data_IF_404054603091
#
_entry.id   IF_404054603091
#
_cell.length_a   1.000
_cell.length_b   1.000
_cell.length_c   1.000
_cell.angle_alpha   90.00
_cell.angle_beta   90.00
_cell.angle_gamma   90.00
#
_symmetry.space_group_name_H-M   'P 1'
#
loop_
_entity.id
_entity.type
_entity.pdbx_description
1 polymer ?
#
# COMPACT_ATOMS: atom_id res chain seq x y z
N UNK A 1 41.32 -25.21 -6.78
CA UNK A 1 40.39 -25.55 -5.72
C UNK A 1 39.81 -24.98 -4.88
N UNK A 2 38.94 -24.11 -4.34
CA UNK A 2 38.17 -23.92 -3.50
C UNK A 2 36.62 -23.10 -4.14
N UNK A 3 36.08 -24.60 -3.44
CA UNK A 3 34.15 -24.44 -3.29
C UNK A 3 34.64 -23.53 -2.24
N UNK A 4 33.55 -22.28 -2.19
CA UNK A 4 33.36 -21.25 -1.34
C UNK A 4 32.02 -21.64 -1.28
N UNK A 5 31.15 -22.43 -0.22
CA UNK A 5 29.64 -22.51 -0.24
C UNK A 5 28.85 -21.65 -0.73
N UNK A 6 28.34 -21.45 -1.39
CA UNK A 6 26.70 -20.40 -1.09
C UNK A 6 25.92 -21.11 -0.30
N UNK A 7 25.99 -20.06 1.26
CA UNK A 7 25.41 -20.34 1.94
C UNK A 7 23.28 -20.78 1.26
N UNK A 8 22.62 -21.27 1.93
CA UNK A 8 21.33 -21.75 1.42
C UNK A 8 20.95 -19.99 1.65
N UNK A 9 20.08 -19.42 0.56
CA UNK A 9 19.47 -18.15 1.08
C UNK A 9 18.26 -19.14 1.76
N UNK A 10 17.53 -18.68 3.30
CA UNK A 10 17.01 -19.08 3.89
C UNK A 10 15.86 -19.01 2.79
N UNK A 11 14.90 -19.95 2.46
CA UNK A 11 13.37 -20.44 1.89
C UNK A 11 12.56 -20.34 3.18
N UNK A 12 12.37 -18.33 3.22
CA UNK A 12 11.37 -17.73 4.27
C UNK A 12 10.00 -18.84 3.02
N UNK A 13 9.44 -19.83 4.86
CA UNK A 13 8.18 -20.36 3.85
C UNK A 13 7.56 -19.24 2.82
N UNK A 14 6.73 -19.55 1.94
CA UNK A 14 6.16 -18.85 0.97
C UNK A 14 4.58 -19.06 1.32
N UNK A 15 4.82 -20.10 2.16
CA UNK A 15 3.47 -20.56 2.75
C UNK A 15 2.41 -19.30 3.61
N UNK A 16 3.82 -18.30 4.36
CA UNK A 16 3.02 -17.31 4.96
C UNK A 16 2.61 -16.12 4.70
N UNK A 17 2.89 -15.82 3.38
CA UNK A 17 3.13 -14.72 2.40
C UNK A 17 1.94 -15.16 0.95
N UNK A 18 1.60 -16.30 0.47
CA UNK A 18 0.70 -16.38 0.17
C UNK A 18 -0.93 -15.94 1.19
N UNK A 19 -1.01 -15.15 1.36
CA UNK A 19 -2.52 -14.88 1.85
C UNK A 19 -3.27 -14.93 0.63
N UNK A 20 -3.97 -16.01 0.18
CA UNK A 20 -4.83 -16.22 -0.49
C UNK A 20 -5.89 -15.66 -0.92
N UNK A 21 -6.52 -14.96 -2.35
CA UNK A 21 -7.49 -14.07 -2.20
C UNK A 21 -8.48 -14.55 -1.42
N UNK A 22 -8.70 -15.93 -1.10
CA UNK A 22 -9.93 -17.02 -0.48
C UNK A 22 -9.97 -16.78 1.05
N UNK A 23 -8.54 -16.17 1.77
CA UNK A 23 -8.57 -16.29 3.13
C UNK A 23 -9.14 -14.62 3.68
N UNK A 24 -8.98 -13.40 2.65
CA UNK A 24 -9.41 -12.63 2.73
C UNK A 24 -11.24 -12.55 2.44
N UNK A 25 -11.72 -13.40 1.54
CA UNK A 25 -12.91 -13.79 0.42
C UNK A 25 -13.74 -14.91 1.28
N UNK A 26 -13.96 -15.87 1.87
CA UNK A 26 -14.76 -16.59 2.35
C UNK A 26 -15.33 -16.93 4.06
N UNK A 27 -14.07 -16.37 4.98
CA UNK A 27 -14.35 -16.13 6.38
C UNK A 27 -15.71 -15.12 6.16
N UNK A 28 -16.55 -15.22 5.86
CA UNK A 28 -17.91 -14.06 6.08
C UNK A 28 -17.46 -13.26 7.03
N UNK A 29 -16.55 -11.96 6.50
CA UNK A 29 -16.96 -10.93 7.52
C UNK A 29 -18.62 -10.34 6.90
N UNK A 30 -19.43 -10.84 7.40
CA UNK A 30 -21.24 -10.50 7.55
C UNK A 30 -20.89 -8.67 7.45
N UNK A 31 -20.94 -8.82 5.88
CA UNK A 31 -21.12 -7.33 5.30
C UNK A 31 -22.95 -7.18 5.20
N UNK A 32 -23.66 -7.59 6.33
CA UNK A 32 -24.68 -7.36 6.47
C UNK A 32 -24.43 -5.43 6.92
N UNK A 33 -25.02 -4.89 5.90
CA UNK A 33 -25.15 -3.35 6.16
C UNK A 33 -25.77 -2.98 7.12
N UNK A 34 -25.31 -2.83 8.44
CA UNK A 34 -26.05 -2.22 9.48
C UNK A 34 -27.22 -1.42 9.28
N UNK A 35 -28.46 -1.86 9.40
CA UNK A 35 -29.41 -1.12 9.40
C UNK A 35 -29.29 0.45 10.23
N UNK A 36 -29.83 1.59 10.32
CA UNK A 36 -29.63 2.85 11.10
C UNK A 36 -30.04 2.55 12.44
N UNK A 37 -30.62 1.75 13.03
CA UNK A 37 -31.53 1.25 14.05
C UNK A 37 -29.81 0.90 14.87
N UNK A 38 -29.16 0.07 14.37
CA UNK A 38 -28.08 -0.93 14.68
C UNK A 38 -26.70 0.11 14.94
N UNK A 39 -26.79 0.92 13.89
CA UNK A 39 -25.61 2.15 13.76
C UNK A 39 -25.91 2.79 15.19
N UNK A 40 -26.94 3.72 15.63
CA UNK A 40 -27.13 4.29 16.50
C UNK A 40 -27.42 3.64 17.76
N UNK A 41 -27.64 2.42 17.78
CA UNK A 41 -27.36 1.17 19.12
C UNK A 41 -25.95 1.01 19.60
N UNK A 42 -25.15 1.13 18.30
CA UNK A 42 -23.48 0.85 18.45
C UNK A 42 -22.82 2.04 19.29
N UNK A 43 -23.20 3.31 18.64
CA UNK A 43 -22.71 4.54 18.87
C UNK A 43 -23.31 5.19 20.41
N UNK A 44 -24.69 4.73 20.56
CA UNK A 44 -24.98 4.72 22.53
C UNK A 44 -24.36 4.10 23.33
N UNK A 45 -23.93 2.65 22.64
CA UNK A 45 -22.50 2.16 23.41
C UNK A 45 -21.34 2.24 23.67
N UNK A 46 -20.83 2.65 22.91
CA UNK A 46 -19.62 3.50 22.86
C UNK A 46 -19.50 4.74 23.14
N UNK A 47 -20.69 5.63 23.65
CA UNK A 47 -20.36 6.70 24.20
C UNK A 47 -20.78 6.48 25.81
N UNK A 48 -21.38 5.48 25.81
CA UNK A 48 -21.77 4.61 27.38
C UNK A 48 -19.56 4.47 27.96
N UNK A 49 -19.14 4.13 26.77
CA UNK A 49 -17.72 3.84 27.28
C UNK A 49 -16.78 4.69 26.78
N UNK A 50 -17.39 6.03 26.89
CA UNK A 50 -16.62 7.19 27.29
C UNK A 50 -16.35 7.90 25.77
N UNK A 51 -16.58 7.71 24.51
CA UNK A 51 -16.62 8.55 23.37
C UNK A 51 -16.99 9.43 23.31
N UNK A 52 -16.75 10.44 22.98
CA UNK A 52 -17.34 12.13 23.72
C UNK A 52 -17.81 12.37 21.68
N UNK A 53 -18.54 13.16 21.93
CA UNK A 53 -19.05 14.16 20.59
C UNK A 53 -19.95 13.89 19.90
N UNK A 54 -20.56 14.53 18.61
CA UNK A 54 -21.63 13.87 18.04
C UNK A 54 -21.19 14.23 16.51
N UNK A 55 -21.45 13.49 15.54
CA UNK A 55 -21.17 13.63 14.28
C UNK A 55 -22.51 13.22 13.34
N UNK A 56 -22.70 14.08 12.76
CA UNK A 56 -24.14 13.59 11.22
C UNK A 56 -23.56 12.57 10.40
N UNK A 57 -22.52 12.84 10.46
CA UNK A 57 -21.57 11.38 9.30
C UNK A 57 -21.71 10.04 10.08
N UNK A 58 -21.52 9.82 10.86
CA UNK A 58 -21.12 8.54 11.63
C UNK A 58 -22.25 7.76 11.50
N UNK A 59 -23.14 8.22 11.58
CA UNK A 59 -24.75 6.57 11.29
C UNK A 59 -24.22 6.17 9.78
N UNK A 60 -24.13 7.21 8.79
CA UNK A 60 -23.67 6.88 7.18
C UNK A 60 -22.19 5.89 6.89
N UNK A 61 -21.68 6.60 7.74
CA UNK A 61 -19.71 5.99 7.45
C UNK A 61 -20.02 4.49 8.56
N UNK A 62 -20.33 4.31 9.38
CA UNK A 62 -20.72 3.25 10.05
C UNK A 62 -21.65 1.96 8.90
N UNK A 63 -22.81 2.68 8.78
CA UNK A 63 -23.90 1.59 7.94
C UNK A 63 -22.29 1.49 6.56
N UNK A 64 -22.04 2.35 5.90
CA UNK A 64 -21.25 2.08 4.53
C UNK A 64 -19.68 1.36 5.04
N UNK A 65 -19.42 0.54 5.63
CA UNK A 65 -18.39 -0.29 6.29
C UNK A 65 -18.21 -0.97 6.95
N UNK A 66 -19.61 -1.31 7.54
CA UNK A 66 -20.16 -2.55 8.39
C UNK A 66 -19.30 -2.08 9.67
N UNK A 67 -19.71 -2.91 10.90
CA UNK A 67 -19.70 -2.64 12.53
C UNK A 67 -17.97 -3.11 12.61
N UNK A 68 -17.56 -4.23 11.94
CA UNK A 68 -16.72 -4.67 12.67
C UNK A 68 -15.21 -3.99 12.08
N UNK A 69 -15.42 -3.26 10.90
CA UNK A 69 -14.56 -2.45 10.29
C UNK A 69 -14.46 -0.73 11.14
N UNK A 70 -15.74 -0.51 11.03
CA UNK A 70 -15.34 0.56 12.02
C UNK A 70 -14.68 0.85 13.43
N UNK A 71 -15.38 -0.60 14.06
CA UNK A 71 -14.47 -0.87 15.66
C UNK A 71 -13.08 -1.15 15.29
N UNK A 72 -12.44 -1.69 14.31
CA UNK A 72 -10.96 -1.12 14.16
C UNK A 72 -10.29 -0.34 14.14
N UNK A 73 -11.14 0.99 13.67
CA UNK A 73 -10.85 2.34 14.13
C UNK A 73 -10.69 2.69 15.49
N UNK A 74 -12.07 2.34 16.13
CA UNK A 74 -12.22 2.65 17.35
C UNK A 74 -11.55 2.27 18.27
N UNK A 75 -11.13 1.18 17.95
CA UNK A 75 -9.48 0.25 19.14
C UNK A 75 -8.12 1.07 18.69
N UNK A 76 -7.96 1.61 18.02
CA UNK A 76 -7.27 2.51 17.98
C UNK A 76 -6.96 3.80 18.94
N UNK A 77 -8.22 4.29 19.61
CA UNK A 77 -8.70 4.86 20.53
C UNK A 77 -9.22 4.62 21.76
N UNK A 78 -9.11 3.02 22.16
CA UNK A 78 -9.16 2.15 23.58
C UNK A 78 -8.17 1.47 24.15
N UNK A 79 -8.42 1.59 25.01
CA UNK A 79 -7.92 0.19 26.22
C UNK A 79 -8.73 -0.91 26.41
N UNK A 80 -8.12 -2.17 26.59
CA UNK A 80 -8.90 -2.99 27.09
C UNK A 80 -9.05 -3.37 28.40
N UNK A 81 -9.81 -3.29 29.12
CA UNK A 81 -9.83 -3.64 30.80
C UNK A 81 -9.40 -4.68 31.20
N UNK A 82 -9.43 -5.62 32.61
CA UNK A 82 -9.17 -6.71 33.35
C UNK A 82 -10.51 -7.42 32.34
N UNK A 83 -11.69 -6.98 32.64
CA UNK A 83 -12.26 -8.12 31.79
C UNK A 83 -12.73 -7.74 30.38
N UNK A 84 -11.93 -7.29 29.46
CA UNK A 84 -11.92 -7.84 27.72
C UNK A 84 -12.95 -6.34 27.77
N UNK A 85 -13.21 -5.37 28.56
CA UNK A 85 -14.23 -4.69 28.00
C UNK A 85 -13.42 -3.58 27.31
N UNK A 86 -13.92 -2.79 26.35
CA UNK A 86 -13.21 -1.72 25.14
C UNK A 86 -13.86 -0.32 25.63
N UNK A 87 -12.74 0.22 26.79
CA UNK A 87 -12.40 1.21 27.13
C UNK A 87 -12.41 2.64 26.19
N UNK A 88 -12.39 4.10 25.90
CA UNK A 88 -12.54 4.47 25.14
C UNK A 88 -11.78 5.71 25.75
N UNK A 89 -10.43 5.78 24.84
CA UNK A 89 -9.51 7.12 25.92
C UNK A 89 -9.88 8.20 25.91
N UNK A 90 -10.12 8.76 27.66
CA UNK A 90 -10.38 9.97 27.51
C UNK A 90 -9.96 11.37 26.59
N UNK A 91 -11.30 11.94 26.16
CA UNK A 91 -11.01 13.46 25.05
C UNK A 91 -11.04 12.61 23.85
N UNK A 92 -10.83 11.20 23.31
CA UNK A 92 -11.68 10.46 22.18
C UNK A 92 -12.86 11.10 21.75
N UNK A 93 -12.63 11.97 20.63
CA UNK A 93 -14.44 12.08 19.73
C UNK A 93 -14.66 11.56 18.53
N UNK A 94 -15.92 11.39 18.56
CA UNK A 94 -16.07 10.72 17.24
C UNK A 94 -15.83 11.43 15.86
N UNK A 95 -15.82 12.39 15.67
CA UNK A 95 -15.18 13.08 14.90
C UNK A 95 -13.82 13.02 14.26
N UNK A 96 -13.30 12.64 15.46
CA UNK A 96 -12.06 12.08 15.02
C UNK A 96 -11.85 10.68 14.37
N UNK A 97 -12.55 9.87 14.54
CA UNK A 97 -12.92 8.52 14.32
C UNK A 97 -13.31 8.73 13.21
N UNK A 98 -14.28 9.05 12.49
CA UNK A 98 -14.60 9.71 11.65
C UNK A 98 -13.39 10.09 10.41
N UNK A 99 -13.23 11.46 10.92
CA UNK A 99 -12.08 12.05 10.25
C UNK A 99 -10.38 10.53 9.85
N UNK A 100 -9.99 10.00 11.04
CA UNK A 100 -9.22 8.97 10.12
C UNK A 100 -9.89 7.99 9.22
N UNK A 101 -11.29 7.17 9.26
CA UNK A 101 -11.95 6.63 8.11
C UNK A 101 -11.57 7.06 7.00
N UNK A 102 -12.45 8.27 6.99
CA UNK A 102 -12.68 9.20 5.80
C UNK A 102 -11.35 9.75 4.94
N UNK A 103 -10.02 9.91 6.06
CA UNK A 103 -8.72 9.92 5.74
C UNK A 103 -8.25 9.08 4.76
N UNK A 104 -8.74 7.51 5.76
CA UNK A 104 -7.98 6.45 5.37
C UNK A 104 -8.52 6.01 3.63
N UNK A 105 -9.74 6.14 3.79
CA UNK A 105 -10.58 5.59 2.32
C UNK A 105 -10.08 6.60 1.05
N UNK A 106 -10.24 7.94 1.68
CA UNK A 106 -9.37 8.74 0.13
C UNK A 106 -8.10 8.52 -0.30
N UNK A 107 -7.10 8.15 1.08
CA UNK A 107 -6.02 7.88 0.53
C UNK A 107 -5.66 6.34 -0.22
N UNK A 108 -6.52 5.55 0.23
CA UNK A 108 -6.96 4.45 -0.70
C UNK A 108 -7.26 4.98 -1.73
N UNK A 109 -8.20 5.38 -2.37
CA UNK A 109 -8.34 5.95 -3.60
C UNK A 109 -7.39 6.67 -4.42
N UNK A 110 -6.41 7.18 -3.95
CA UNK A 110 -5.53 8.36 -4.30
C UNK A 110 -4.41 7.17 -4.60
N UNK A 111 -3.93 6.11 -3.95
CA UNK A 111 -3.39 4.91 -3.64
C UNK A 111 -3.66 3.78 -4.99
N UNK A 112 -5.10 3.33 -5.21
CA UNK A 112 -5.43 3.40 -6.63
C UNK A 112 -4.73 3.40 -7.29
N UNK A 113 -5.55 4.77 -7.66
CA UNK A 113 -5.22 5.63 -9.26
C UNK A 113 -3.77 5.78 -9.35
N UNK A 114 -3.09 5.80 -8.49
CA UNK A 114 -1.26 5.89 -8.69
C UNK A 114 -0.69 4.72 -9.15
N UNK A 115 -1.17 3.67 -8.31
CA UNK A 115 -0.72 2.15 -8.97
C UNK A 115 -1.02 2.16 -10.26
N UNK A 116 -2.51 2.32 -9.84
CA UNK A 116 -3.21 2.02 -11.57
C UNK A 116 -2.25 2.95 -12.66
N UNK A 117 -1.77 3.73 -12.41
CA UNK A 117 -0.91 4.47 -13.58
C UNK A 117 0.43 3.78 -13.45
N UNK A 118 1.14 3.58 -12.44
CA UNK A 118 2.36 2.79 -12.94
C UNK A 118 1.87 1.62 -13.34
N UNK A 119 1.01 0.84 -13.35
CA UNK A 119 0.90 -0.69 -13.74
C UNK A 119 0.80 -0.13 -15.22
N UNK A 120 -0.11 0.70 -16.11
CA UNK A 120 -0.43 1.08 -16.97
C UNK A 120 1.30 1.20 -17.74
N UNK A 121 2.02 2.22 -17.14
CA UNK A 121 3.45 2.22 -17.82
C UNK A 121 4.15 1.21 -17.61
N UNK A 122 3.97 0.14 -16.96
CA UNK A 122 5.00 -1.29 -16.80
C UNK A 122 4.86 -2.09 -17.54
N UNK A 123 3.37 -2.09 -18.06
CA UNK A 123 2.92 -3.09 -18.89
C UNK A 123 3.75 -3.42 -19.96
N UNK A 124 3.63 -2.51 -20.49
CA UNK A 124 4.55 -1.77 -22.20
C UNK A 124 5.68 -2.86 -22.25
N UNK A 125 6.50 -1.74 -20.81
CA UNK A 125 7.84 -2.13 -21.18
C UNK A 125 8.10 -3.46 -20.74
N UNK A 126 7.72 -3.90 -19.92
CA UNK A 126 7.38 -5.81 -19.50
C UNK A 126 7.38 -6.31 -20.77
N UNK A 127 6.34 -6.10 -21.52
CA UNK A 127 6.34 -6.64 -23.28
C UNK A 127 7.39 -6.64 -23.68
N UNK A 128 7.45 -5.43 -24.25
CA UNK A 128 8.92 -5.49 -24.73
C UNK A 128 10.33 -5.86 -24.80
N UNK A 129 10.73 -5.32 -23.68
CA UNK A 129 11.60 -6.40 -23.07
C UNK A 129 11.41 -7.87 -22.90
N UNK A 130 10.66 -8.28 -22.66
CA UNK A 130 10.38 -9.92 -22.72
C UNK A 130 10.88 -10.26 -23.86
N UNK A 131 9.81 -9.84 -25.23
CA UNK A 131 9.92 -10.19 -26.15
C UNK A 131 11.23 -10.03 -27.32
N UNK A 132 11.90 -9.01 -26.75
CA UNK A 132 13.38 -8.70 -27.16
C UNK A 132 14.29 -9.60 -26.75
N UNK A 133 14.36 -10.24 -25.21
CA UNK A 133 15.25 -10.95 -24.60
C UNK A 133 14.53 -12.28 -25.31
N UNK A 134 13.86 -12.21 -25.50
CA UNK A 134 13.32 -14.11 -26.27
C UNK A 134 13.68 -14.26 -27.60
N UNK A 135 13.53 -13.28 -28.20
CA UNK A 135 14.43 -13.44 -29.75
C UNK A 135 15.10 -13.01 -29.79
N UNK A 136 16.46 -12.30 -29.19
CA UNK A 136 17.84 -12.29 -28.87
C UNK A 136 18.31 -13.84 -28.75
N UNK A 137 17.76 -14.33 -27.75
CA UNK A 137 18.21 -15.38 -27.28
C UNK A 137 17.94 -16.77 -27.58
N UNK A 138 17.12 -17.18 -28.71
CA UNK A 138 16.54 -18.06 -29.21
C UNK A 138 15.91 -19.19 -28.22
N UNK A 139 15.13 -18.27 -26.95
CA UNK A 139 14.25 -18.70 -26.24
C UNK A 139 12.92 -19.66 -26.19
N UNK A 140 13.06 -20.80 -26.54
CA UNK A 140 11.59 -21.88 -26.70
C UNK A 140 11.19 -22.16 -25.43
N UNK A 141 12.04 -21.28 -24.23
CA UNK A 141 11.22 -22.10 -22.73
C UNK A 141 9.62 -22.45 -22.35
N UNK A 142 9.91 -23.47 -21.68
CA UNK A 142 8.31 -24.31 -21.41
C UNK A 142 7.57 -23.60 -20.48
N UNK A 143 6.83 -22.72 -20.67
CA UNK A 143 6.14 -22.38 -19.48
C UNK A 143 5.56 -23.07 -18.77
N UNK A 144 5.61 -23.01 -17.38
CA UNK A 144 4.61 -23.90 -16.64
C UNK A 144 3.20 -22.97 -16.80
N UNK A 145 2.07 -24.02 -16.61
CA UNK A 145 0.94 -23.56 -16.94
C UNK A 145 0.27 -22.38 -16.14
N UNK A 146 0.70 -21.75 -14.74
CA UNK A 146 0.45 -20.84 -14.01
C UNK A 146 1.75 -19.75 -13.85
N UNK A 147 2.36 -19.43 -14.74
CA UNK A 147 3.64 -18.40 -15.17
C UNK A 147 3.06 -17.27 -16.59
N UNK A 148 3.20 -15.88 -15.82
CA UNK A 148 2.78 -15.31 -16.59
C UNK A 148 3.82 -15.11 -18.29
N UNK A 149 4.41 -16.19 -17.68
CA UNK A 149 6.12 -15.76 -19.08
C UNK A 149 5.42 -15.82 -20.43
N UNK A 150 4.16 -16.06 -20.72
CA UNK A 150 3.73 -16.35 -22.53
C UNK A 150 2.91 -14.96 -22.29
N UNK A 151 2.15 -14.04 -21.37
CA UNK A 151 0.72 -13.50 -21.71
C UNK A 151 1.31 -12.89 -23.21
N UNK A 152 0.17 -13.20 -23.85
CA UNK A 152 0.27 -11.86 -24.96
C UNK A 152 -0.06 -10.71 -24.19
N UNK A 153 0.23 -9.54 -24.98
CA UNK A 153 0.06 -8.25 -23.71
C UNK A 153 -1.43 -7.89 -23.70
N UNK A 154 -2.60 -8.55 -24.12
CA UNK A 154 -3.88 -8.67 -23.85
C UNK A 154 -3.56 -9.32 -22.34
N UNK A 155 -2.97 -10.53 -22.29
CA UNK A 155 -2.96 -11.08 -21.02
C UNK A 155 -2.59 -10.27 -20.02
N UNK A 156 -1.02 -9.85 -20.06
CA UNK A 156 -0.47 -8.94 -19.26
C UNK A 156 -1.36 -7.87 -18.60
N UNK A 157 -2.21 -7.29 -19.64
CA UNK A 157 -3.29 -5.92 -19.21
C UNK A 157 -4.22 -7.21 -18.43
N UNK A 158 -4.81 -7.95 -18.15
CA UNK A 158 -5.95 -8.73 -17.38
C UNK A 158 -5.08 -9.06 -16.01
N UNK A 159 -3.62 -9.45 -15.92
CA UNK A 159 -2.94 -9.93 -14.81
C UNK A 159 -2.88 -9.18 -13.53
N UNK A 160 -3.23 -9.46 -12.37
CA UNK A 160 -3.28 -8.66 -11.26
C UNK A 160 -1.67 -8.06 -10.79
N UNK A 161 -1.86 -7.09 -10.14
CA UNK A 161 0.16 -6.76 -9.97
C UNK A 161 0.51 -7.71 -9.11
N UNK A 162 0.09 -8.34 -8.54
CA UNK A 162 0.74 -9.39 -7.11
C UNK A 162 0.92 -10.26 -8.21
N UNK A 163 0.73 -10.68 -9.38
CA UNK A 163 0.66 -11.69 -10.58
C UNK A 163 2.06 -11.50 -10.94
N UNK A 164 2.43 -10.06 -11.35
CA UNK A 164 3.53 -9.31 -12.34
C UNK A 164 4.48 -8.94 -11.20
N UNK A 165 4.45 -8.97 -10.00
CA UNK A 165 5.66 -8.80 -9.46
C UNK A 165 5.81 -10.12 -8.73
N UNK A 166 5.32 -11.22 -8.77
CA UNK A 166 5.68 -12.51 -8.41
C UNK A 166 6.53 -12.98 -10.27
N UNK A 167 5.98 -12.79 -11.47
CA UNK A 167 6.86 -13.34 -12.53
C UNK A 167 8.42 -12.10 -12.33
N UNK A 168 7.72 -11.20 -11.80
CA UNK A 168 9.47 -10.03 -12.20
C UNK A 168 10.52 -11.07 -10.73
N UNK A 169 10.05 -11.51 -9.95
CA UNK A 169 11.04 -12.01 -8.92
C UNK A 169 11.56 -13.21 -9.25
N UNK A 170 10.14 -14.36 -9.38
CA UNK A 170 10.47 -15.89 -9.58
C UNK A 170 10.41 -15.97 -10.78
N UNK A 171 10.25 -15.60 -11.76
CA UNK A 171 10.01 -16.59 -13.62
C UNK A 171 10.60 -15.66 -14.51
N UNK A 172 11.03 -13.84 -14.67
CA UNK A 172 11.71 -13.34 -15.51
C UNK A 172 13.34 -13.90 -15.05
N UNK A 173 13.99 -13.80 -16.53
CA UNK A 173 15.20 -14.18 -16.44
C UNK A 173 16.31 -13.31 -15.68
N UNK A 174 17.01 -13.25 -14.97
CA UNK A 174 17.79 -12.15 -14.48
C UNK A 174 18.20 -10.87 -15.24
N UNK A 175 18.35 -11.23 -16.27
CA UNK A 175 19.23 -9.71 -17.51
C UNK A 175 17.63 -8.83 -17.76
N UNK A 176 16.19 -9.82 -18.06
CA UNK A 176 15.00 -9.42 -18.37
C UNK A 176 14.53 -8.71 -17.26
N UNK A 177 14.70 -8.64 -16.13
CA UNK A 177 14.43 -8.09 -14.58
C UNK A 177 15.85 -6.87 -14.33
N UNK A 178 16.93 -7.00 -14.35
CA UNK A 178 17.72 -6.06 -14.45
C UNK A 178 17.36 -4.80 -15.38
N UNK A 179 17.35 -5.25 -16.92
CA UNK A 179 17.02 -4.54 -17.91
C UNK A 179 15.67 -3.53 -17.58
N UNK A 180 14.90 -4.17 -16.64
CA UNK A 180 13.52 -3.40 -16.12
C UNK A 180 13.94 -2.37 -15.53
N UNK A 181 14.40 -2.95 -14.39
CA UNK A 181 15.31 -1.88 -12.71
C UNK A 181 16.07 -1.28 -13.51
N UNK A 182 16.72 -0.97 -14.51
CA UNK A 182 17.91 -0.37 -14.89
C UNK A 182 17.22 1.06 -15.66
N UNK A 183 15.92 0.93 -16.50
CA UNK A 183 15.04 1.98 -16.93
C UNK A 183 14.48 3.07 -15.79
N UNK A 184 14.48 2.14 -14.71
CA UNK A 184 13.98 3.22 -13.22
C UNK A 184 14.42 3.63 -12.57
N UNK A 185 16.36 3.36 -13.15
CA UNK A 185 17.31 3.93 -12.61
C UNK A 185 17.93 3.50 -11.33
N UNK A 186 17.62 2.16 -11.39
CA UNK A 186 17.74 1.12 -9.84
C UNK A 186 18.57 -0.30 -10.33
N UNK A 187 18.68 -1.02 -9.32
CA UNK A 187 18.89 -2.52 -8.95
C UNK A 187 17.80 -3.53 -9.27
N UNK A 188 18.05 -4.64 -9.57
CA UNK A 188 17.08 -5.81 -9.44
C UNK A 188 16.09 -5.51 -8.13
N UNK A 189 17.52 -5.80 -6.98
CA UNK A 189 17.12 -5.99 -5.45
C UNK A 189 16.15 -4.66 -4.60
N UNK A 190 15.99 -3.40 -5.54
CA UNK A 190 15.14 -2.05 -5.15
C UNK A 190 14.35 -2.51 -5.64
N UNK A 191 14.04 -2.91 -6.87
CA UNK A 191 13.11 -2.28 -7.92
C UNK A 191 11.93 -3.58 -7.75
N UNK A 192 12.55 -5.08 -7.19
CA UNK A 192 11.38 -6.08 -6.36
C UNK A 192 11.10 -5.55 -5.48
N UNK A 193 12.04 -5.41 -4.39
CA UNK A 193 11.36 -4.51 -2.64
C UNK A 193 10.09 -3.14 -2.81
N UNK A 194 9.98 -2.61 -3.97
CA UNK A 194 8.97 -1.63 -4.57
C UNK A 194 7.96 -2.33 -5.25
N UNK A 195 7.95 -3.42 -5.95
CA UNK A 195 7.17 -3.74 -6.77
C UNK A 195 6.56 -4.87 -5.94
N UNK A 196 6.92 -5.43 -4.86
CA UNK A 196 6.51 -6.40 -3.76
C UNK A 196 5.22 -5.34 -2.46
N UNK A 197 5.64 -3.86 -2.03
CA UNK A 197 5.54 -3.34 -1.16
C UNK A 197 3.97 -2.88 -2.28
N UNK A 198 4.17 -2.37 -3.36
CA UNK A 198 3.20 -1.27 -3.83
C UNK A 198 1.71 -2.91 -4.38
N UNK A 199 2.57 -4.46 -4.57
CA UNK A 199 1.49 -4.99 -4.80
C UNK A 199 0.51 -5.44 -3.65
N UNK A 200 1.33 -5.72 -2.45
CA UNK A 200 0.53 -5.60 -1.43
C UNK A 200 -0.23 -4.32 -0.78
N UNK A 201 0.23 -3.32 -1.19
CA UNK A 201 -0.91 -1.86 -1.13
C UNK A 201 -1.78 -2.03 -1.90
N UNK A 202 -1.42 -2.56 -3.09
CA UNK A 202 -2.62 -2.45 -4.41
C UNK A 202 -3.91 -3.46 -3.89
N UNK A 203 -3.44 -4.26 -2.77
CA UNK A 203 -4.86 -5.53 -1.87
C UNK A 203 -5.30 -4.69 -0.92
N UNK A 204 -4.29 -4.01 -0.33
CA UNK A 204 -5.20 -3.29 0.87
C UNK A 204 -6.24 -2.44 0.35
N UNK A 205 -5.55 -1.21 -0.45
CA UNK A 205 -6.36 0.23 -1.20
C UNK A 205 -7.37 -0.37 -1.98
N UNK A 206 -7.81 -1.56 -2.62
CA UNK A 206 -8.58 -1.87 -2.97
C UNK A 206 -9.81 -2.31 -2.35
N UNK A 207 -9.99 -3.12 -1.16
CA UNK A 207 -10.50 -3.13 0.30
C UNK A 207 -10.54 -2.27 0.97
N UNK A 208 -10.26 -1.38 0.73
CA UNK A 208 -10.02 0.00 1.83
C UNK A 208 -9.22 -0.13 3.31
N UNK A 209 -8.84 -1.40 3.04
CA UNK A 209 -8.16 -1.62 4.50
C UNK A 209 -7.44 -0.65 5.26
N UNK A 210 -7.37 -0.53 6.50
CA UNK A 210 -6.48 0.69 7.18
C UNK A 210 -5.04 0.35 7.13
N UNK A 211 -4.47 1.35 6.39
CA UNK A 211 -3.23 2.20 5.94
C UNK A 211 -2.58 3.03 6.93
N UNK A 212 -3.44 3.85 7.77
CA UNK A 212 -2.81 4.72 8.88
C UNK A 212 -2.49 3.99 10.04
N UNK A 213 -1.19 4.45 10.29
CA UNK A 213 -0.77 3.57 11.54
C UNK A 213 -0.13 2.51 11.33
N UNK A 214 -0.34 1.71 9.86
CA UNK A 214 -0.10 0.48 9.20
C UNK A 214 1.48 0.45 9.30
N UNK A 215 2.16 -0.82 9.85
CA UNK A 215 3.39 -0.80 9.75
C UNK A 215 3.83 -2.48 8.45
N UNK A 216 4.17 -1.98 7.59
CA UNK A 216 4.53 -3.00 7.03
C UNK A 216 5.58 -3.78 7.06
N UNK A 217 5.95 -5.83 7.23
CA UNK A 217 7.14 -6.69 7.74
C UNK A 217 8.30 -6.04 7.18
N UNK A 218 7.85 -6.10 5.56
CA UNK A 218 8.99 -5.74 4.86
C UNK A 218 9.57 -4.42 5.00
N UNK A 219 10.74 -4.62 4.89
CA UNK A 219 11.29 -3.07 4.49
C UNK A 219 11.76 -2.42 3.12
N UNK A 220 11.02 -0.94 3.14
CA UNK A 220 11.82 -0.82 1.82
C UNK A 220 12.86 0.37 1.58
N UNK A 221 13.97 -0.22 1.23
CA UNK A 221 14.91 0.44 1.40
C UNK A 221 14.84 1.38 -0.23
N UNK A 222 15.61 2.42 0.08
CA UNK A 222 15.81 3.69 -1.20
C UNK A 222 17.03 3.18 -1.44
N UNK A 223 17.32 3.26 -3.09
CA UNK A 223 18.88 3.10 -3.62
C UNK A 223 19.58 3.92 -3.40
N UNK A 224 21.04 3.87 -3.04
CA UNK A 224 22.06 5.13 -2.51
C UNK A 224 21.77 6.42 -3.98
N UNK A 225 21.82 5.59 -4.83
CA UNK A 225 21.93 6.64 -6.43
C UNK A 225 20.13 7.73 -6.47
N UNK A 226 19.20 7.40 -5.84
CA UNK A 226 18.12 8.06 -5.76
C UNK A 226 17.91 8.57 -4.17
N UNK A 227 18.20 8.29 -3.36
CA UNK A 227 18.61 8.97 -1.90
C UNK A 227 18.34 10.52 -2.29
N UNK A 228 19.22 11.21 -3.13
CA UNK A 228 18.83 12.69 -3.47
C UNK A 228 17.22 13.16 -3.52
N UNK A 229 17.29 12.25 -4.55
CA UNK A 229 15.76 12.75 -5.38
C UNK A 229 14.95 12.73 -3.91
N UNK A 230 15.02 11.67 -2.77
CA UNK A 230 13.96 11.45 -2.00
C UNK A 230 14.60 12.09 -0.59
N UNK A 231 14.57 13.97 -0.51
CA UNK A 231 14.70 14.31 0.77
C UNK A 231 13.74 14.16 1.95
N UNK A 232 12.45 13.53 1.59
CA UNK A 232 11.94 13.50 2.93
C UNK A 232 11.49 11.72 3.02
N UNK A 233 12.35 10.85 2.10
CA UNK A 233 12.53 9.44 2.59
C UNK A 233 12.99 9.12 4.18
N UNK A 234 12.38 7.92 4.91
CA UNK A 234 12.06 7.77 5.85
C UNK A 234 12.91 6.37 6.46
N UNK A 235 14.08 6.07 6.30
CA UNK A 235 14.60 4.67 6.42
C UNK A 235 14.22 3.84 7.87
N UNK A 236 13.93 4.56 8.58
CA UNK A 236 13.11 4.29 9.72
C UNK A 236 12.29 3.75 10.29
N UNK A 237 11.48 3.74 9.40
CA UNK A 237 9.62 3.30 9.21
C UNK A 237 9.43 2.87 8.40
N UNK A 238 9.03 1.78 8.51
CA UNK A 238 8.11 0.75 7.05
C UNK A 238 6.89 1.32 7.15
N UNK A 239 6.33 2.42 6.87
CA UNK A 239 4.48 2.46 6.47
C UNK A 239 4.38 3.30 5.37
N UNK A 240 3.53 4.12 4.73
CA UNK A 240 3.11 3.75 3.54
C UNK A 240 3.51 5.09 2.68
N UNK A 241 4.24 6.19 3.99
CA UNK A 241 4.64 7.32 3.09
C UNK A 241 6.28 7.32 2.43
N UNK A 242 7.07 5.74 2.34
CA UNK A 242 8.17 5.83 1.35
C UNK A 242 7.47 5.29 0.22
N UNK A 243 6.36 4.74 -0.09
CA UNK A 243 5.79 3.93 -0.99
C UNK A 243 5.25 4.94 -2.09
N UNK A 244 4.38 5.93 -1.31
CA UNK A 244 4.12 7.63 -1.64
C UNK A 244 4.82 8.05 -2.57
N UNK A 245 6.35 8.23 -2.16
CA UNK A 245 7.05 8.76 -2.51
C UNK A 245 7.98 8.12 -3.44
N UNK A 246 7.87 6.73 -3.78
CA UNK A 246 8.12 5.87 -5.02
C UNK A 246 7.45 5.72 -6.09
N UNK A 247 6.12 5.81 -5.71
CA UNK A 247 5.31 5.88 -6.89
C UNK A 247 5.42 6.93 -7.51
N UNK A 248 5.95 8.39 -7.25
CA UNK A 248 5.55 9.39 -7.92
C UNK A 248 7.01 9.56 -8.49
N UNK A 249 7.94 9.03 -7.98
CA UNK A 249 8.82 8.40 -9.18
C UNK A 249 8.64 7.42 -10.07
N UNK A 250 8.44 6.57 -9.67
CA UNK A 250 8.07 5.35 -11.17
C UNK A 250 7.11 5.75 -11.97
N UNK A 251 6.14 6.56 -11.66
CA UNK A 251 4.70 7.18 -12.46
C UNK A 251 5.62 8.65 -13.38
N UNK A 252 7.36 9.19 -13.28
CA UNK A 252 7.80 10.00 -13.95
C UNK A 252 7.08 10.82 -13.39
N UNK A 253 6.19 11.20 -12.67
CA UNK A 253 5.84 12.60 -12.23
C UNK A 253 7.20 13.74 -11.86
N UNK A 254 7.47 14.34 -13.15
CA UNK A 254 8.50 15.43 -12.75
C UNK A 254 8.19 16.85 -11.98
N UNK A 255 8.78 17.54 -11.36
CA UNK A 255 8.66 18.54 -10.65
C UNK A 255 7.50 19.55 -11.52
N UNK A 256 7.56 19.76 -12.57
CA UNK A 256 6.39 20.48 -13.48
C UNK A 256 4.80 20.05 -12.92
N UNK A 257 4.49 18.62 -13.10
CA UNK A 257 3.59 18.49 -12.29
C UNK A 257 2.93 17.81 -11.01
N UNK A 258 3.76 18.77 -10.12
CA UNK A 258 4.12 18.85 -8.55
C UNK A 258 2.35 19.07 -8.50
N UNK A 259 1.57 20.04 -8.59
CA UNK A 259 0.20 19.65 -8.11
C UNK A 259 -0.18 18.60 -8.18
N UNK A 260 -0.10 17.20 -9.30
CA UNK A 260 -0.59 16.23 -9.22
C UNK A 260 -0.15 15.32 -8.70
N UNK A 261 1.16 15.22 -7.97
CA UNK A 261 1.96 14.32 -7.43
C UNK A 261 1.03 13.59 -6.05
N UNK A 262 1.09 12.45 -5.98
CA UNK A 262 0.77 11.59 -4.45
C UNK A 262 0.90 11.71 -3.62
N UNK A 263 2.69 12.28 -3.31
CA UNK A 263 2.72 13.77 -2.26
C UNK A 263 2.11 14.49 -1.92
N UNK A 264 1.94 15.33 -2.75
CA UNK A 264 1.01 16.29 -2.89
C UNK A 264 -0.36 16.55 -2.41
N UNK A 265 -0.86 15.41 -2.54
CA UNK A 265 -2.02 15.21 -2.54
C UNK A 265 -2.55 14.80 -1.28
N UNK A 266 -1.31 13.91 -0.96
CA UNK A 266 -1.44 13.31 0.45
C UNK A 266 -1.81 14.17 1.65
N UNK A 267 -0.33 15.43 1.58
CA UNK A 267 -0.24 16.68 2.17
C UNK A 267 -1.21 17.21 2.44
N UNK A 268 -2.10 17.55 1.45
CA UNK A 268 -3.65 18.03 1.21
C UNK A 268 -4.57 17.30 2.15
N UNK A 269 -4.52 15.91 2.15
CA UNK A 269 -5.90 14.76 2.58
C UNK A 269 -5.38 15.13 4.32
N UNK A 270 -3.94 15.49 4.35
CA UNK A 270 -2.93 15.44 6.03
C UNK A 270 -3.69 16.55 6.89
N UNK A 271 -3.86 17.72 5.95
CA UNK A 271 -3.84 19.09 6.47
C UNK A 271 -5.77 18.47 6.58
N UNK A 272 -6.11 18.64 5.63
CA UNK A 272 -8.43 18.26 5.38
C UNK A 272 -8.47 17.97 6.70
N UNK A 273 -7.64 16.43 7.28
CA UNK A 273 -8.53 15.52 8.09
C UNK A 273 -7.82 16.03 9.25
N UNK A 274 -6.60 16.31 9.41
CA UNK A 274 -6.00 17.43 10.52
C UNK A 274 -5.05 15.69 11.48
N UNK A 275 -4.45 14.81 10.30
CA UNK A 275 -3.88 13.61 10.54
C UNK A 275 -2.48 13.87 10.63
N UNK A 276 -2.15 13.37 11.73
CA UNK A 276 -0.03 13.42 11.99
C UNK A 276 0.18 12.86 10.74
N UNK A 277 1.34 13.84 10.40
CA UNK A 277 2.06 12.79 9.04
C UNK A 277 2.84 11.77 9.69
N UNK A 278 3.06 11.80 10.79
CA UNK A 278 3.79 10.64 11.41
C UNK A 278 2.90 9.10 11.65
N UNK A 279 1.70 8.96 11.41
CA UNK A 279 0.71 8.27 11.26
C UNK A 279 0.65 7.29 10.12
N UNK A 280 1.56 7.98 9.09
CA UNK A 280 1.80 7.17 7.74
C UNK A 280 3.41 7.26 7.35
N UNK A 281 4.10 7.86 8.46
CA UNK A 281 5.74 7.05 8.12
C UNK A 281 6.26 8.72 7.79
N UNK A 282 5.74 9.74 7.37
CA UNK A 282 6.30 11.15 7.28
C UNK A 282 6.72 11.55 8.10
N UNK A 283 7.91 12.54 8.32
CA UNK A 283 8.61 13.40 9.18
C UNK A 283 7.74 14.45 9.70
N UNK A 284 7.63 14.91 11.12
CA UNK A 284 6.95 16.48 11.57
C UNK A 284 7.87 17.35 10.78
N UNK A 285 9.47 17.22 10.42
CA UNK A 285 10.07 18.20 9.59
C UNK A 285 9.96 18.81 8.30
N UNK A 286 8.82 17.57 7.78
CA UNK A 286 9.01 17.65 6.35
C UNK A 286 7.90 18.80 5.65
N UNK A 287 6.84 19.43 6.63
CA UNK A 287 6.33 20.11 6.05
C UNK A 287 6.98 21.64 6.10
N UNK A 288 7.91 21.63 6.64
CA UNK A 288 8.54 23.14 6.52
C UNK A 288 9.64 23.03 5.52
N UNK A 289 10.09 21.73 4.73
CA UNK A 289 10.55 21.82 3.02
C UNK A 289 9.63 21.56 2.45
N UNK A 290 8.19 21.27 2.61
CA UNK A 290 7.49 21.28 1.35
C UNK A 290 6.75 23.30 0.90
N UNK A 291 6.89 23.95 2.25
CA UNK A 291 6.51 25.27 2.10
C UNK A 291 7.54 26.02 1.26
N UNK A 292 8.88 25.71 1.61
CA UNK A 292 9.78 26.06 0.40
C UNK A 292 10.07 25.76 -0.75
N UNK A 293 9.20 24.76 -0.95
CA UNK A 293 9.37 24.27 -2.31
C UNK A 293 8.40 24.76 -3.30
N UNK A 294 7.37 25.50 -2.47
CA UNK A 294 5.74 26.37 -3.13
C UNK A 294 6.54 27.82 -3.58
N UNK A 295 6.12 27.98 -5.09
CA UNK A 295 6.76 28.79 -5.62
C UNK A 295 6.60 30.02 -5.36
#
# INVERSE_FOLDING_TARGET
>A
MNKDSMSPMCFLDVEHYAVSPNEFGENGFDNSKLDKTSSESLLLDLKKNGLEGEDDRASDVIQNMGKDKFMSYVKLYSVENTLGELIVIPGTTLDRIIDDILFNNRLCEELSISLSFFRKNLEPKLGETISTWAEENEWSGIISEHSINYMSREELSKASFEAIWMDYDMTFPREVSRIIANEYGMDEYHFSQWLNIASYVCGLAQYKNKLVDHVFLDEMECPKNLIPSFPLWNSKVNMIGNLILALDYLNGLEESHFDLSLENIVWRLLDKYSIAPSRIGFSSNNKNKQEAKRP
#
